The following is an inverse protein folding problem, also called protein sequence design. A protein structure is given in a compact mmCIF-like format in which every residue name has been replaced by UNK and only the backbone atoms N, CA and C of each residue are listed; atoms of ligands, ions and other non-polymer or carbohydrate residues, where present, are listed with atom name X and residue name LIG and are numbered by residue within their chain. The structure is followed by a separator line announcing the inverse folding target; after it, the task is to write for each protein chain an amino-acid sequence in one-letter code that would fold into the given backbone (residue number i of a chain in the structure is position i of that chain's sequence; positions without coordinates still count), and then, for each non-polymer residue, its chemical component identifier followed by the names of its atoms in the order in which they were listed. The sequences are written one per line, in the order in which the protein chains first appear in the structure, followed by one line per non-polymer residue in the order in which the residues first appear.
data_IF_937169706179
#
_entry.id   IF_937169706179
#
_cell.length_a   1.000
_cell.length_b   1.000
_cell.length_c   1.000
_cell.angle_alpha   90.00
_cell.angle_beta   90.00
_cell.angle_gamma   90.00
#
_symmetry.space_group_name_H-M   'P 1'
#
loop_
_entity.id
_entity.type
_entity.pdbx_description
1 polymer ?
#
# COMPACT_ATOMS: atom_id res chain seq x y z
N UNK A 1 -7.57 3.88 0.99
CA UNK A 1 -5.80 4.68 1.33
C UNK A 1 -5.79 5.78 0.31
N UNK A 2 -4.62 6.82 0.58
CA UNK A 2 -4.01 7.32 -0.90
C UNK A 2 -5.52 8.71 -1.14
N UNK A 3 -6.40 8.99 -1.81
CA UNK A 3 -7.49 9.90 -2.27
C UNK A 3 -8.35 9.74 -1.26
N UNK A 4 -9.23 8.22 -0.46
CA UNK A 4 -10.21 7.65 -0.16
C UNK A 4 -11.30 7.61 -0.64
N UNK A 5 -11.56 7.47 -2.18
CA UNK A 5 -12.37 7.51 -2.66
C UNK A 5 -12.61 5.52 -2.78
N UNK A 6 -13.69 5.55 -3.34
CA UNK A 6 -13.89 4.10 -3.99
C UNK A 6 -13.73 3.84 -5.50
N UNK A 7 -13.16 2.29 -6.15
CA UNK A 7 -12.57 1.82 -7.10
C UNK A 7 -13.08 0.39 -6.78
N UNK A 8 -13.03 -0.54 -7.56
CA UNK A 8 -13.12 -1.98 -7.86
C UNK A 8 -11.84 -2.48 -7.64
N UNK A 9 -11.79 -3.76 -6.41
CA UNK A 9 -10.54 -4.03 -6.29
C UNK A 9 -9.39 -4.32 -6.92
N UNK A 10 -9.81 -4.76 -8.36
CA UNK A 10 -9.10 -5.18 -9.96
C UNK A 10 -8.35 -3.91 -10.23
N UNK A 11 -8.70 -3.07 -9.37
CA UNK A 11 -8.11 -1.58 -10.09
C UNK A 11 -7.06 -0.80 -9.00
N UNK A 12 -6.95 -1.58 -7.97
CA UNK A 12 -6.46 -1.33 -6.54
C UNK A 12 -4.94 -2.20 -6.71
N UNK A 13 -4.20 -1.69 -6.05
CA UNK A 13 -2.70 -2.03 -5.47
C UNK A 13 -3.01 -2.59 -3.72
N UNK A 14 -2.71 -3.79 -3.47
CA UNK A 14 -2.98 -3.98 -1.88
C UNK A 14 -1.27 -4.20 -1.73
N UNK A 15 -1.06 -3.24 -0.37
CA UNK A 15 0.26 -3.96 0.50
C UNK A 15 -0.68 -4.37 1.54
N UNK A 16 0.52 -5.37 2.05
CA UNK A 16 0.04 -6.54 3.14
C UNK A 16 1.17 -5.96 4.25
N UNK A 17 0.64 -6.21 5.51
CA UNK A 17 1.87 -6.09 6.57
C UNK A 17 1.45 -8.21 7.46
N UNK A 18 2.65 -8.55 6.85
CA UNK A 18 2.52 -9.66 7.80
C UNK A 18 2.04 -10.29 9.33
N UNK A 19 2.34 -10.90 9.89
CA UNK A 19 2.23 -11.89 10.96
C UNK A 19 3.57 -11.11 12.13
N UNK A 20 4.62 -11.65 11.06
CA UNK A 20 6.18 -11.05 11.37
C UNK A 20 6.11 -9.84 11.75
N UNK A 21 5.39 -9.32 10.69
CA UNK A 21 5.69 -7.30 10.67
C UNK A 21 6.72 -6.76 9.74
N UNK A 22 6.78 -7.63 8.79
CA UNK A 22 7.11 -7.47 7.09
C UNK A 22 6.10 -6.58 6.46
N UNK A 23 6.49 -5.85 5.65
CA UNK A 23 5.54 -5.00 4.62
C UNK A 23 6.23 -5.07 3.38
N UNK A 24 4.78 -5.93 2.41
CA UNK A 24 4.87 -6.56 1.00
C UNK A 24 4.49 -5.54 0.06
N UNK A 25 4.08 -5.71 -1.22
CA UNK A 25 3.02 -5.66 -2.37
C UNK A 25 2.55 -6.97 -2.31
N UNK A 26 1.40 -7.20 -2.19
CA UNK A 26 0.36 -7.86 -2.44
C UNK A 26 -0.40 -8.71 -3.92
N UNK A 27 0.19 -8.67 -4.95
CA UNK A 27 -0.44 -7.83 -6.32
C UNK A 27 -1.40 -9.37 -6.25
N UNK A 28 -1.54 -10.51 -5.48
CA UNK A 28 -2.48 -11.47 -5.56
C UNK A 28 -3.64 -11.44 -4.84
N UNK A 29 -3.22 -10.44 -3.73
CA UNK A 29 -4.17 -10.31 -2.79
C UNK A 29 -4.38 -11.88 -1.70
N UNK A 30 -3.64 -12.56 -1.73
CA UNK A 30 -3.78 -13.90 -0.97
C UNK A 30 -2.53 -13.78 0.43
N UNK A 31 -1.64 -12.84 0.38
CA UNK A 31 -0.88 -13.09 1.53
C UNK A 31 -1.46 -12.79 2.80
N UNK A 32 -1.40 -13.10 4.01
CA UNK A 32 -1.58 -13.38 5.51
C UNK A 32 -1.64 -12.37 5.66
N UNK A 33 -2.48 -11.40 6.56
CA UNK A 33 -2.13 -9.91 7.33
C UNK A 33 -2.81 -9.08 7.03
N UNK A 34 -2.44 -7.87 7.71
CA UNK A 34 -3.59 -6.66 7.81
C UNK A 34 -3.42 -6.03 6.15
N UNK A 35 -4.07 -6.26 4.81
CA UNK A 35 -4.38 -5.62 3.84
C UNK A 35 -4.71 -4.01 4.48
N UNK A 36 -4.05 -3.29 3.43
CA UNK A 36 -4.09 -2.19 2.83
C UNK A 36 -4.30 -1.55 1.11
N UNK A 37 -5.21 -0.79 1.02
CA UNK A 37 -5.63 -0.63 -0.91
C UNK A 37 -5.11 1.11 -1.49
N UNK A 38 -4.32 0.81 -1.93
CA UNK A 38 -4.02 2.09 -3.09
C UNK A 38 -4.55 1.88 -3.93
N UNK A 39 -4.81 3.19 -4.90
CA UNK A 39 -4.54 3.30 -6.19
C UNK A 39 -3.33 2.95 -6.86
N UNK A 40 -2.66 2.37 -8.31
CA UNK A 40 -1.35 2.38 -8.71
C UNK A 40 -1.66 4.43 -9.36
N UNK A 41 -1.74 4.89 -8.62
CA UNK A 41 -1.17 6.11 -8.97
C UNK A 41 -0.73 7.03 -8.23
N UNK A 42 0.29 8.36 -8.61
CA UNK A 42 1.48 8.90 -7.58
C UNK A 42 0.66 9.98 -6.75
N UNK A 43 -0.35 10.60 -7.08
CA UNK A 43 -1.16 11.62 -6.17
C UNK A 43 -1.53 10.43 -5.00
N UNK A 44 -2.02 8.69 -5.51
CA UNK A 44 -2.68 8.73 -4.47
C UNK A 44 -1.49 8.58 -3.30
N UNK A 45 -0.11 7.62 -4.03
CA UNK A 45 0.77 7.36 -3.24
C UNK A 45 1.40 8.52 -2.13
N UNK A 46 1.89 9.09 -2.88
CA UNK A 46 2.36 10.63 -2.29
C UNK A 46 1.13 11.26 -1.24
N UNK A 47 0.18 11.54 -1.49
CA UNK A 47 -1.07 11.70 -0.09
C UNK A 47 -1.16 10.65 0.83
N UNK A 48 -0.54 8.98 0.42
CA UNK A 48 -1.21 7.73 1.16
C UNK A 48 0.60 8.52 2.34
N UNK A 49 1.66 8.34 1.75
CA UNK A 49 2.63 8.79 2.04
C UNK A 49 2.93 9.98 3.22
N UNK A 50 2.68 10.94 2.79
CA UNK A 50 2.00 11.74 3.48
C UNK A 50 1.35 11.83 4.69
N UNK A 51 0.34 11.38 4.52
CA UNK A 51 -1.13 11.43 5.81
C UNK A 51 -0.29 9.81 6.38
N UNK A 52 0.67 9.23 6.48
CA UNK A 52 1.03 7.85 7.13
C UNK A 52 0.28 6.95 6.86
N UNK A 53 -0.17 6.93 5.81
CA UNK A 53 -1.96 5.79 5.17
C UNK A 53 -1.28 4.44 5.88
N UNK A 54 0.28 3.97 5.43
CA UNK A 54 0.56 2.52 5.62
C UNK A 54 0.51 2.46 7.25
N UNK A 55 0.84 3.58 8.18
CA UNK A 55 1.33 3.32 9.35
C UNK A 55 -0.04 3.14 9.96
N UNK A 56 -0.92 3.87 9.54
CA UNK A 56 -2.48 4.03 10.22
C UNK A 56 -3.06 2.50 9.73
N UNK A 57 -3.18 1.96 8.70
CA UNK A 57 -3.32 0.64 8.37
C UNK A 57 -3.34 -0.66 8.78
N UNK A 58 -1.84 -0.31 9.30
CA UNK A 58 -0.78 -1.69 9.96
C UNK A 58 -1.26 -1.40 11.23
N UNK A 59 -1.45 -0.34 11.91
CA UNK A 59 -0.88 0.12 13.45
C UNK A 59 0.01 -0.22 13.73
N UNK A 60 1.29 0.38 12.80
CA UNK A 60 2.80 0.49 13.16
C UNK A 60 3.41 1.75 12.96
N UNK A 61 3.97 1.74 14.11
CA UNK A 61 4.87 3.52 13.80
C UNK A 61 5.88 3.54 13.08
N UNK A 62 6.02 2.47 11.69
CA UNK A 62 7.19 2.75 11.40
C UNK A 62 6.92 1.58 9.82
N UNK A 63 7.23 2.43 8.69
CA UNK A 63 7.02 1.57 7.52
C UNK A 63 8.22 1.93 6.75
N UNK A 64 8.90 0.94 6.17
CA UNK A 64 10.14 0.92 5.75
C UNK A 64 9.84 2.08 3.93
N UNK A 65 10.76 2.80 4.09
CA UNK A 65 10.80 3.37 2.67
C UNK A 65 10.74 2.43 1.59
N UNK A 66 11.64 1.17 1.52
CA UNK A 66 11.50 0.69 0.21
C UNK A 66 10.55 0.08 0.08
N UNK A 67 8.91 -0.10 0.74
CA UNK A 67 7.90 -0.09 0.25
C UNK A 67 7.41 0.30 -0.13
N UNK A 68 7.60 2.15 -0.28
CA UNK A 68 7.09 3.15 -1.15
C UNK A 68 7.68 2.97 -2.63
N UNK A 69 9.14 2.68 -2.63
CA UNK A 69 9.58 2.48 -3.56
C UNK A 69 9.04 1.77 -4.28
N UNK A 70 8.82 0.59 -4.11
CA UNK A 70 8.31 -1.12 -4.71
C UNK A 70 6.69 -0.03 -5.34
N UNK A 71 5.92 0.41 -4.37
CA UNK A 71 4.69 0.76 -5.19
C UNK A 71 4.68 1.73 -6.36
N UNK A 72 5.61 2.42 -6.36
CA UNK A 72 6.62 3.55 -7.15
C UNK A 72 7.02 2.53 -8.34
N UNK A 73 7.68 1.50 -8.21
CA UNK A 73 8.68 0.84 -9.63
C UNK A 73 6.95 0.24 -9.82
N UNK A 74 5.88 -0.36 -9.11
CA UNK A 74 4.51 -0.82 -9.78
C UNK A 74 3.39 -0.14 -10.58
N UNK A 75 3.53 1.13 -10.50
CA UNK A 75 3.18 2.20 -10.97
C UNK A 75 4.07 2.71 -12.49
N UNK A 76 5.18 2.63 -12.14
CA UNK A 76 6.19 2.85 -13.83
C UNK A 76 5.89 1.74 -14.74
N UNK A 77 5.67 0.83 -13.71
CA UNK A 77 5.94 -1.15 -15.45
C UNK A 77 4.03 -1.26 -14.96
N UNK A 78 3.11 -1.15 -15.00
CA UNK A 78 1.60 -0.56 -15.82
C UNK A 78 1.10 -0.35 -16.96
#
# INVERSE_FOLDING_TARGET
MGCGTHANRAALVRIVRSPDGSIHLDRTATLPGRGAWIHPDAGCVQKARARRGLARSFRTGNVPDGVWDDVEELINHQ
#
